data_IF_899256579738
#
_entry.id   IF_899256579738
#
_cell.length_a   1.000
_cell.length_b   1.000
_cell.length_c   1.000
_cell.angle_alpha   90.00
_cell.angle_beta   90.00
_cell.angle_gamma   90.00
#
_symmetry.space_group_name_H-M   'P 1'
#
loop_
_entity.id
_entity.type
_entity.pdbx_description
1 polymer ?
#
# COMPACT_ATOMS: atom_id res chain seq x y z
N UNK A 1 -70.59 -35.06 6.70
CA UNK A 1 -71.07 -33.49 7.15
C UNK A 1 -69.38 -33.19 7.22
N UNK A 2 -69.12 -32.15 6.67
CA UNK A 2 -67.62 -31.13 6.33
C UNK A 2 -66.56 -31.37 7.57
N UNK A 3 -65.24 -31.22 6.43
CA UNK A 3 -64.16 -30.64 6.53
C UNK A 3 -63.88 -30.23 7.71
N UNK A 4 -62.89 -29.94 8.49
CA UNK A 4 -61.32 -29.11 8.03
C UNK A 4 -60.38 -29.79 9.51
N UNK A 5 -59.06 -29.68 8.83
CA UNK A 5 -57.76 -29.16 8.66
C UNK A 5 -57.25 -28.37 9.31
N UNK A 6 -56.02 -27.95 9.61
CA UNK A 6 -54.12 -28.38 9.63
C UNK A 6 -53.59 -28.58 10.54
N UNK A 7 -52.52 -28.80 10.40
CA UNK A 7 -51.45 -29.12 9.78
C UNK A 7 -49.75 -29.17 10.40
N UNK A 8 -49.39 -30.04 10.20
CA UNK A 8 -47.75 -30.18 10.91
C UNK A 8 -46.92 -30.78 9.72
N UNK A 9 -46.45 -30.04 9.31
CA UNK A 9 -45.04 -30.10 8.09
C UNK A 9 -44.34 -31.02 8.24
N UNK A 10 -44.15 -31.79 6.85
CA UNK A 10 -43.15 -32.22 6.52
C UNK A 10 -42.13 -32.02 5.89
N UNK A 11 -40.57 -31.95 6.12
CA UNK A 11 -39.60 -31.52 5.44
C UNK A 11 -38.72 -32.95 4.71
N UNK A 12 -38.61 -32.74 3.49
CA UNK A 12 -37.89 -33.55 2.61
C UNK A 12 -36.98 -34.61 2.99
N UNK A 13 -36.66 -35.82 3.15
CA UNK A 13 -36.08 -36.72 2.19
C UNK A 13 -34.38 -36.20 1.56
N UNK A 14 -33.50 -36.55 2.30
CA UNK A 14 -32.88 -37.96 2.45
C UNK A 14 -32.61 -38.04 0.33
N UNK A 15 -31.54 -37.95 0.12
CA UNK A 15 -30.96 -38.49 -1.28
C UNK A 15 -29.29 -38.21 -1.08
N UNK A 16 -28.10 -39.08 -1.04
CA UNK A 16 -27.27 -40.01 -1.72
C UNK A 16 -26.34 -38.75 -1.51
N UNK A 17 -24.49 -39.35 -1.64
CA UNK A 17 -24.49 -40.47 -1.79
C UNK A 17 -23.01 -40.86 -1.38
N UNK A 18 -21.97 -41.43 -1.04
CA UNK A 18 -20.68 -41.65 -0.76
C UNK A 18 -20.34 -41.74 -2.18
N UNK A 19 -19.02 -40.98 -2.29
CA UNK A 19 -17.69 -41.65 -3.21
C UNK A 19 -16.22 -41.48 -2.71
N UNK A 20 -15.69 -41.93 -1.90
CA UNK A 20 -14.39 -42.40 -1.62
C UNK A 20 -13.51 -42.96 -3.23
N UNK A 21 -12.56 -42.18 -3.48
CA UNK A 21 -11.30 -42.38 -4.53
C UNK A 21 -10.38 -42.21 -4.13
N UNK A 22 -9.10 -43.18 -3.93
CA UNK A 22 -7.98 -43.41 -3.65
C UNK A 22 -7.60 -43.23 -4.80
N UNK A 23 -6.68 -41.93 -5.21
CA UNK A 23 -5.76 -42.24 -7.01
C UNK A 23 -4.47 -42.22 -6.19
N UNK A 24 -3.72 -43.82 -6.56
CA UNK A 24 -2.02 -43.82 -6.52
C UNK A 24 -1.60 -43.27 -7.73
N UNK A 25 -0.80 -42.28 -7.81
CA UNK A 25 -0.37 -41.71 -9.12
C UNK A 25 1.32 -41.76 -8.71
N UNK A 26 1.89 -43.35 -10.07
CA UNK A 26 2.80 -43.87 -10.61
C UNK A 26 3.08 -43.46 -12.26
N UNK A 27 4.05 -43.19 -12.50
CA UNK A 27 5.00 -43.26 -13.97
C UNK A 27 4.24 -42.55 -15.06
N UNK A 28 5.43 -41.73 -15.56
CA UNK A 28 5.97 -40.84 -16.41
C UNK A 28 5.06 -41.09 -17.89
N UNK A 29 4.33 -40.27 -18.62
CA UNK A 29 4.42 -40.10 -19.60
C UNK A 29 4.73 -38.38 -19.95
N UNK A 30 5.64 -38.35 -21.33
CA UNK A 30 5.81 -37.39 -22.03
C UNK A 30 4.93 -37.21 -23.02
N UNK A 31 3.87 -35.65 -22.65
CA UNK A 31 3.04 -35.53 -23.26
C UNK A 31 3.30 -34.14 -24.18
N UNK A 32 3.90 -33.78 -24.95
CA UNK A 32 3.98 -32.53 -25.94
C UNK A 32 2.56 -32.03 -26.52
N UNK A 33 1.96 -31.67 -25.13
CA UNK A 33 0.99 -30.34 -25.54
C UNK A 33 1.56 -29.23 -26.67
N UNK A 34 0.59 -28.90 -27.55
CA UNK A 34 0.65 -27.40 -28.08
C UNK A 34 0.55 -26.33 -27.40
N UNK A 35 1.04 -25.96 -26.65
CA UNK A 35 0.35 -25.05 -26.00
C UNK A 35 0.39 -23.66 -26.47
N UNK A 36 -1.03 -23.45 -27.31
CA UNK A 36 -1.91 -22.60 -27.72
C UNK A 36 -3.33 -22.10 -26.96
N UNK A 37 -3.70 -22.64 -25.53
CA UNK A 37 -4.97 -22.03 -24.87
C UNK A 37 -5.06 -21.53 -23.78
N UNK A 38 -4.27 -21.57 -22.52
CA UNK A 38 -4.83 -21.07 -21.29
C UNK A 38 -3.87 -20.03 -21.07
N UNK A 39 -2.67 -19.28 -22.13
CA UNK A 39 -2.45 -17.68 -21.56
C UNK A 39 -3.60 -16.61 -21.92
N UNK A 40 -4.46 -17.08 -23.33
CA UNK A 40 -4.97 -15.88 -23.86
C UNK A 40 -6.64 -15.51 -22.53
N UNK A 41 -7.23 -15.84 -21.10
CA UNK A 41 -7.84 -16.21 -21.16
C UNK A 41 -7.73 -14.13 -20.05
N UNK A 42 -6.68 -14.95 -19.62
CA UNK A 42 -6.37 -13.86 -18.22
C UNK A 42 -5.29 -12.29 -18.87
N UNK A 43 -4.72 -12.47 -20.24
CA UNK A 43 -4.04 -11.42 -20.58
C UNK A 43 -4.61 -10.63 -21.65
N UNK A 44 -6.07 -10.77 -21.31
CA UNK A 44 -7.22 -9.56 -22.17
C UNK A 44 -7.50 -8.61 -20.91
N UNK A 45 -7.28 -8.72 -19.60
CA UNK A 45 -8.37 -7.69 -18.43
C UNK A 45 -7.09 -7.13 -18.15
N UNK A 46 -5.67 -7.59 -17.87
CA UNK A 46 -4.54 -6.81 -16.98
C UNK A 46 -4.03 -6.86 -18.13
N UNK A 47 -3.42 -5.74 -19.21
CA UNK A 47 -2.29 -6.06 -20.06
C UNK A 47 -0.96 -6.12 -19.43
N UNK A 48 -0.86 -4.98 -18.21
CA UNK A 48 0.52 -4.74 -17.58
C UNK A 48 0.64 -5.82 -16.54
N UNK A 49 0.18 -6.69 -16.70
CA UNK A 49 0.41 -7.63 -15.18
C UNK A 49 1.52 -8.74 -15.62
N UNK A 50 2.19 -8.77 -15.04
CA UNK A 50 3.47 -9.45 -14.83
C UNK A 50 3.60 -10.66 -13.42
N UNK A 51 4.55 -12.12 -14.35
CA UNK A 51 4.20 -13.00 -13.33
C UNK A 51 5.50 -11.99 -12.17
N UNK A 52 6.83 -11.97 -12.95
CA UNK A 52 7.72 -11.09 -12.01
C UNK A 52 7.58 -9.82 -10.97
N UNK A 53 7.99 -9.28 -10.28
CA UNK A 53 8.32 -8.52 -9.93
C UNK A 53 8.25 -6.87 -11.11
N UNK A 54 7.20 -6.25 -10.61
CA UNK A 54 7.10 -4.89 -12.01
C UNK A 54 6.84 -3.62 -11.69
N UNK A 55 6.88 -2.76 -12.03
CA UNK A 55 6.12 -1.39 -11.50
C UNK A 55 6.06 -0.71 -12.64
N UNK A 56 5.27 0.17 -12.47
CA UNK A 56 4.95 1.10 -13.37
C UNK A 56 4.94 2.78 -12.40
N UNK A 57 5.00 4.18 -13.30
CA UNK A 57 4.47 5.08 -12.99
C UNK A 57 2.58 5.74 -12.38
N UNK A 58 2.14 5.86 -11.78
CA UNK A 58 1.23 6.49 -11.47
C UNK A 58 0.88 7.43 -12.60
N UNK A 59 -0.57 7.86 -13.13
CA UNK A 59 -1.08 8.95 -13.85
C UNK A 59 -0.39 10.28 -13.03
N UNK A 60 0.14 11.07 -13.83
CA UNK A 60 0.77 12.12 -13.52
C UNK A 60 1.92 12.22 -12.06
N UNK A 61 2.76 10.98 -12.16
CA UNK A 61 3.90 10.79 -11.71
C UNK A 61 5.09 10.86 -12.09
N UNK A 62 6.27 11.84 -11.62
CA UNK A 62 7.63 12.22 -12.32
C UNK A 62 8.33 12.29 -11.29
N UNK A 63 8.92 11.37 -11.07
CA UNK A 63 10.70 11.80 -9.92
C UNK A 63 11.49 12.84 -10.84
N UNK A 64 11.63 13.49 -11.85
CA UNK A 64 12.78 14.08 -12.80
C UNK A 64 12.72 15.41 -11.78
N UNK A 65 11.76 15.84 -10.92
CA UNK A 65 11.81 17.16 -10.39
C UNK A 65 12.31 16.98 -8.65
N UNK A 66 12.38 15.47 -8.34
CA UNK A 66 12.34 15.06 -7.00
C UNK A 66 14.01 14.83 -6.83
N UNK A 67 14.30 16.13 -5.95
CA UNK A 67 15.55 15.92 -4.89
C UNK A 67 15.85 15.95 -3.75
N UNK A 68 16.96 14.84 -3.34
CA UNK A 68 16.97 14.51 -1.59
C UNK A 68 17.18 16.17 -0.91
N UNK A 69 17.72 17.12 -1.57
CA UNK A 69 18.35 18.26 -1.06
C UNK A 69 16.93 19.59 -1.40
N UNK A 70 15.67 18.66 -1.37
CA UNK A 70 14.54 19.93 -1.92
C UNK A 70 14.05 20.20 -0.35
N UNK A 71 13.83 21.42 -0.13
CA UNK A 71 13.26 22.11 1.53
C UNK A 71 11.80 21.08 1.82
N UNK A 72 11.15 20.65 0.72
CA UNK A 72 10.05 20.29 1.22
C UNK A 72 10.34 18.67 1.27
N UNK A 73 11.15 18.43 0.87
CA UNK A 73 11.58 16.66 1.14
C UNK A 73 12.53 16.55 2.10
N UNK A 74 13.00 17.08 2.98
CA UNK A 74 13.69 17.66 4.21
C UNK A 74 12.79 17.29 4.85
N UNK A 75 11.94 18.35 5.12
CA UNK A 75 10.30 18.98 5.83
C UNK A 75 9.80 17.34 5.62
N UNK A 76 9.20 16.94 5.00
CA UNK A 76 8.77 15.49 5.02
C UNK A 76 9.40 14.15 5.64
N UNK A 77 10.87 14.12 5.64
CA UNK A 77 11.91 13.10 5.71
C UNK A 77 11.94 13.46 7.29
N UNK A 78 12.37 14.78 7.67
CA UNK A 78 12.60 15.10 9.40
C UNK A 78 11.28 14.38 10.22
N UNK A 79 9.86 14.91 9.09
CA UNK A 79 8.66 14.71 9.61
C UNK A 79 8.31 13.43 10.55
N UNK A 80 8.52 12.39 9.22
CA UNK A 80 8.75 10.79 8.94
C UNK A 80 9.52 10.73 10.02
N UNK A 81 10.76 10.70 10.45
CA UNK A 81 11.97 10.62 11.17
C UNK A 81 11.33 10.35 12.69
N UNK A 82 10.87 11.97 12.99
CA UNK A 82 10.21 12.26 14.26
C UNK A 82 9.31 11.27 15.00
N UNK A 83 8.14 11.25 13.71
CA UNK A 83 6.86 10.14 13.89
C UNK A 83 7.56 8.65 14.19
N UNK A 84 8.74 7.85 13.10
CA UNK A 84 9.05 7.24 13.68
C UNK A 84 9.74 6.64 14.76
N UNK A 85 10.01 7.91 15.12
CA UNK A 85 11.48 7.91 16.50
C UNK A 85 10.69 8.06 18.18
N UNK A 86 9.53 8.42 17.97
CA UNK A 86 8.56 9.10 19.03
C UNK A 86 7.44 8.25 19.06
N UNK A 87 7.05 7.28 18.15
CA UNK A 87 5.46 7.17 18.24
C UNK A 87 5.77 5.61 17.54
N UNK A 88 6.69 5.34 16.39
CA UNK A 88 6.75 3.89 15.73
C UNK A 88 7.86 3.07 15.75
N UNK A 89 8.76 3.65 16.63
CA UNK A 89 10.37 3.16 16.92
C UNK A 89 10.62 1.82 16.34
N UNK A 90 10.05 0.70 16.46
CA UNK A 90 10.43 -0.92 16.68
C UNK A 90 8.50 -1.19 16.45
N UNK A 91 8.68 -2.57 16.13
CA UNK A 91 7.90 -3.71 15.61
C UNK A 91 6.60 -3.46 16.91
N UNK A 92 7.33 -4.18 18.32
CA UNK A 92 5.77 -3.67 18.90
C UNK A 92 5.65 -2.49 19.04
N UNK A 93 6.24 -1.17 19.12
CA UNK A 93 5.09 -0.44 19.04
C UNK A 93 4.33 -0.05 18.08
N UNK A 94 4.49 -0.61 16.74
CA UNK A 94 3.44 -0.88 15.31
C UNK A 94 2.59 -2.15 15.70
N UNK A 95 2.90 -3.19 16.56
CA UNK A 95 1.52 -3.77 17.30
C UNK A 95 0.84 -3.27 18.35
N UNK A 96 1.32 -2.32 18.81
CA UNK A 96 0.51 -1.82 20.05
C UNK A 96 -0.85 -0.57 19.12
N UNK A 97 0.15 0.11 18.36
CA UNK A 97 -0.50 1.16 17.34
C UNK A 97 -1.66 0.43 16.86
N UNK A 98 -1.57 -1.15 16.44
CA UNK A 98 -2.78 -1.44 15.28
C UNK A 98 -2.06 -1.88 13.87
N UNK A 99 -0.81 -1.49 13.61
CA UNK A 99 -0.05 -1.56 12.48
C UNK A 99 -0.45 -3.06 12.30
N UNK A 100 -0.14 -4.08 11.18
CA UNK A 100 -0.76 -5.41 10.75
C UNK A 100 0.58 -5.70 10.01
N UNK A 101 1.60 -6.68 10.30
CA UNK A 101 2.87 -7.23 9.40
C UNK A 101 2.61 -7.85 8.13
N UNK A 102 3.10 -7.47 7.11
CA UNK A 102 2.81 -7.52 6.07
C UNK A 102 4.53 -7.94 5.03
N UNK A 103 4.22 -9.02 5.75
CA UNK A 103 5.80 -10.14 4.89
C UNK A 103 5.64 -10.21 3.45
N UNK A 104 6.66 -10.09 2.99
CA UNK A 104 6.67 -10.15 1.40
C UNK A 104 6.93 -11.53 1.09
N UNK A 105 6.08 -12.34 1.25
CA UNK A 105 6.30 -13.59 1.16
C UNK A 105 6.79 -14.00 0.03
N UNK A 106 6.34 -13.85 -1.29
CA UNK A 106 6.39 -13.60 -2.93
C UNK A 106 8.13 -13.66 -3.47
N UNK A 107 8.80 -12.43 -2.83
CA UNK A 107 10.10 -11.98 -3.54
C UNK A 107 11.12 -13.52 -3.07
N UNK A 108 12.04 -13.57 -3.48
CA UNK A 108 12.58 -14.85 -3.14
C UNK A 108 13.79 -14.79 -2.46
N UNK A 109 14.06 -12.96 -2.72
CA UNK A 109 15.29 -12.43 -2.46
C UNK A 109 14.93 -11.91 -0.53
N UNK A 110 15.54 -12.15 0.34
CA UNK A 110 15.32 -11.55 1.13
C UNK A 110 15.64 -10.40 1.42
N UNK A 111 15.20 -9.25 0.99
CA UNK A 111 15.53 -8.11 1.04
C UNK A 111 15.75 -7.70 2.58
N UNK A 112 15.47 -7.96 3.81
CA UNK A 112 15.56 -8.03 5.04
C UNK A 112 14.79 -7.34 5.55
N UNK A 113 13.67 -6.45 4.92
CA UNK A 113 13.26 -5.30 5.95
C UNK A 113 11.58 -6.19 5.58
N UNK A 114 10.73 -5.38 5.91
CA UNK A 114 9.02 -5.90 5.73
C UNK A 114 8.23 -4.60 6.03
N UNK A 115 6.80 -4.78 5.44
CA UNK A 115 6.09 -3.56 5.59
C UNK A 115 4.58 -3.84 6.60
N UNK A 116 4.02 -2.70 7.49
CA UNK A 116 3.74 -2.97 8.46
C UNK A 116 2.72 -2.24 8.21
N UNK A 117 1.23 -2.80 7.50
CA UNK A 117 -0.06 -1.87 6.98
C UNK A 117 -0.68 -1.59 8.23
N UNK A 118 -1.53 -0.15 8.14
CA UNK A 118 -2.72 0.54 9.32
C UNK A 118 -3.68 0.21 8.84
N UNK A 119 -4.74 -0.57 9.09
CA UNK A 119 -6.16 -1.17 8.39
C UNK A 119 -6.69 0.05 8.45
N UNK A 120 -6.92 1.24 9.63
CA UNK A 120 -7.38 2.21 9.73
C UNK A 120 -7.14 3.99 8.98
N UNK A 121 -6.00 3.42 8.79
CA UNK A 121 -5.33 4.62 8.33
C UNK A 121 -5.38 4.66 6.58
N UNK A 122 -5.28 3.28 5.70
CA UNK A 122 -5.85 2.81 4.57
C UNK A 122 -6.80 3.33 4.12
N UNK A 123 -7.35 4.50 3.15
CA UNK A 123 -8.39 4.85 3.02
C UNK A 123 -8.97 5.58 3.72
N UNK A 124 -8.19 6.40 4.96
CA UNK A 124 -9.17 7.65 5.45
C UNK A 124 -9.27 9.12 4.53
N UNK A 125 -9.42 10.20 4.94
CA UNK A 125 -9.34 11.30 4.66
C UNK A 125 -7.61 11.78 4.03
N UNK A 126 -7.26 11.59 5.01
CA UNK A 126 -5.55 11.81 4.63
C UNK A 126 -5.20 11.39 4.20
N UNK A 127 -3.41 11.93 3.25
CA UNK A 127 -2.53 11.08 2.09
C UNK A 127 -1.82 11.55 2.39
N UNK A 128 -0.39 11.32 2.03
CA UNK A 128 0.99 11.89 2.47
C UNK A 128 1.26 12.75 4.28
N UNK A 129 0.28 11.94 5.21
CA UNK A 129 0.46 12.38 6.76
C UNK A 129 1.41 11.35 7.35
N UNK A 130 2.87 12.42 7.46
CA UNK A 130 4.10 12.07 8.57
C UNK A 130 3.50 11.31 9.67
N UNK A 131 2.47 12.16 10.39
CA UNK A 131 1.93 11.44 11.50
C UNK A 131 0.87 10.25 11.89
N UNK A 132 0.42 9.58 10.42
CA UNK A 132 -0.55 8.48 10.14
C UNK A 132 -0.31 7.78 8.72
N UNK A 133 1.30 7.31 8.87
CA UNK A 133 1.32 6.88 7.63
C UNK A 133 0.61 5.31 7.33
N UNK A 134 0.30 5.59 6.12
CA UNK A 134 -0.62 4.04 5.45
C UNK A 134 0.11 2.51 5.94
N UNK A 135 1.88 2.74 5.64
CA UNK A 135 2.50 1.95 6.13
C UNK A 135 3.91 2.44 7.31
N UNK A 136 4.42 1.81 7.51
CA UNK A 136 5.98 1.85 8.41
C UNK A 136 6.37 0.35 7.60
N UNK A 137 7.72 0.70 7.31
CA UNK A 137 8.98 -0.41 6.61
C UNK A 137 9.84 -0.90 8.11
N UNK A 138 9.76 -1.77 8.12
CA UNK A 138 10.76 -2.14 9.24
C UNK A 138 11.89 -2.70 8.83
N UNK A 139 13.28 -2.61 9.69
CA UNK A 139 14.25 -3.72 9.02
C UNK A 139 14.34 -5.01 10.10
N UNK A 140 14.50 -6.00 9.28
CA UNK A 140 13.83 -7.63 9.51
C UNK A 140 15.00 -7.97 11.02
N UNK A 141 16.21 -7.41 10.50
CA UNK A 141 17.56 -7.47 11.22
C UNK A 141 17.31 -7.10 12.59
N UNK A 142 17.21 -5.50 12.89
CA UNK A 142 17.04 -4.86 14.16
C UNK A 142 16.06 -4.95 14.29
N UNK A 143 14.88 -4.79 13.93
CA UNK A 143 13.09 -4.66 14.06
C UNK A 143 12.84 -3.12 14.18
N UNK A 144 13.74 -2.13 14.03
CA UNK A 144 13.48 -1.19 14.11
C UNK A 144 12.40 -0.27 12.50
N UNK A 145 12.25 0.34 12.83
CA UNK A 145 11.03 1.39 10.96
C UNK A 145 12.65 2.43 10.82
N UNK A 146 12.54 2.11 9.49
CA UNK A 146 13.54 2.45 8.60
C UNK A 146 12.54 3.33 7.41
N UNK A 147 11.48 3.59 7.65
CA UNK A 147 10.59 4.58 6.64
C UNK A 147 8.89 4.24 6.41
N UNK A 148 8.76 4.83 5.57
CA UNK A 148 7.18 4.55 5.72
C UNK A 148 6.86 4.49 4.11
N UNK A 149 5.82 4.02 3.77
CA UNK A 149 5.24 3.94 2.63
C UNK A 149 3.84 4.39 2.81
N UNK A 150 3.62 5.83 1.56
CA UNK A 150 2.00 6.09 1.84
C UNK A 150 1.21 5.66 0.77
N UNK A 151 0.19 5.24 0.93
CA UNK A 151 -0.59 4.59 0.03
C UNK A 151 -1.76 5.71 -0.42
N UNK A 152 -1.97 5.80 -1.42
CA UNK A 152 -2.53 7.37 -2.30
C UNK A 152 -4.31 6.64 -2.30
N UNK A 153 -4.61 6.09 -1.26
CA UNK A 153 -5.92 5.68 -1.40
C UNK A 153 -7.13 6.91 -0.34
N UNK A 154 -8.59 7.36 -0.97
CA UNK A 154 -9.27 7.67 -0.13
C UNK A 154 -10.68 6.67 -0.03
N UNK A 155 -11.57 6.46 0.86
CA UNK A 155 -12.55 5.79 1.34
C UNK A 155 -12.66 4.66 0.72
N UNK A 156 -11.75 4.13 0.88
CA UNK A 156 -11.06 2.60 -0.07
C UNK A 156 -10.70 2.89 -1.13
N UNK A 157 -11.13 3.70 -2.26
CA UNK A 157 -10.55 4.04 -3.34
C UNK A 157 -9.35 4.54 -3.80
N UNK A 158 -8.36 4.11 -4.74
CA UNK A 158 -7.31 4.67 -5.29
C UNK A 158 -7.50 5.88 -5.90
N UNK A 159 -6.99 7.09 -5.62
CA UNK A 159 -6.36 8.56 -5.76
C UNK A 159 -5.72 8.34 -6.88
N UNK A 160 -6.70 9.28 -8.32
CA UNK A 160 -5.67 9.50 -9.36
C UNK A 160 -6.46 10.93 -10.03
N UNK A 161 -5.08 11.56 -9.93
CA UNK A 161 -3.88 11.30 -10.45
C UNK A 161 -3.43 11.55 -8.51
N UNK A 162 -2.14 10.80 -7.75
CA UNK A 162 -1.96 10.91 -6.53
C UNK A 162 -1.71 12.72 -5.96
N UNK A 163 -1.61 12.94 -4.73
CA UNK A 163 -1.40 14.39 -4.62
C UNK A 163 0.61 14.40 -4.70
N UNK A 164 1.14 15.73 -5.55
CA UNK A 164 2.94 15.89 -5.63
C UNK A 164 3.37 16.02 -4.46
N UNK A 165 4.52 15.91 -3.83
CA UNK A 165 5.12 15.92 -3.28
C UNK A 165 5.63 17.99 -2.96
N UNK A 166 5.52 18.76 -4.00
CA UNK A 166 5.67 19.91 -4.34
C UNK A 166 5.60 20.33 -5.64
N UNK A 167 5.15 21.32 -5.56
CA UNK A 167 4.88 21.60 -7.67
C UNK A 167 5.45 23.04 -7.69
N UNK A 168 5.82 23.50 -9.01
CA UNK A 168 6.39 24.71 -9.24
C UNK A 168 5.29 26.06 -8.70
N UNK A 169 4.22 25.70 -8.99
CA UNK A 169 3.01 26.92 -8.91
C UNK A 169 3.03 26.82 -7.29
N UNK A 170 2.81 26.01 -6.16
CA UNK A 170 2.37 26.02 -4.85
C UNK A 170 3.39 26.70 -4.23
N UNK A 171 3.15 28.09 -4.32
CA UNK A 171 3.74 29.25 -3.38
C UNK A 171 3.35 28.70 -2.10
N UNK A 172 2.84 27.81 -1.59
CA UNK A 172 2.17 27.38 -0.29
C UNK A 172 1.85 25.53 0.09
N UNK A 173 3.24 25.24 0.49
CA UNK A 173 3.22 23.89 1.46
C UNK A 173 2.33 24.68 2.58
N UNK A 174 0.96 24.51 2.64
CA UNK A 174 0.38 24.67 3.82
C UNK A 174 1.04 23.35 4.91
N UNK A 175 1.41 23.69 5.97
CA UNK A 175 2.54 22.47 6.61
C UNK A 175 1.12 22.03 7.69
N UNK A 176 1.76 21.05 8.55
CA UNK A 176 0.38 20.40 9.29
C UNK A 176 0.29 21.49 10.19
N UNK A 177 -1.33 21.20 10.16
CA UNK A 177 -2.15 22.74 10.73
C UNK A 177 -2.02 23.22 12.13
N UNK A 178 -1.18 24.14 11.55
CA UNK A 178 -0.84 24.86 13.14
C UNK A 178 -2.34 25.15 14.06
N UNK A 179 -1.75 24.75 15.13
CA UNK A 179 -2.95 24.86 16.58
C UNK A 179 -3.32 26.30 16.47
N UNK A 180 -3.88 26.49 15.52
CA UNK A 180 -4.56 28.07 16.11
C UNK A 180 -4.78 28.75 17.47
N UNK A 181 -3.66 29.12 17.92
CA UNK A 181 -3.62 30.14 18.78
C UNK A 181 -4.39 31.60 18.61
N UNK A 182 -5.81 31.43 19.51
CA UNK A 182 -6.94 32.81 19.30
C UNK A 182 -6.13 33.87 19.16
N UNK A 183 -6.03 34.92 18.16
CA UNK A 183 -5.78 36.24 18.15
C UNK A 183 -6.69 37.24 16.97
N UNK A 184 -7.79 37.96 17.63
CA UNK A 184 -8.14 39.33 17.48
C UNK A 184 -8.07 39.33 16.01
N UNK A 185 -9.90 39.76 15.65
CA UNK A 185 -10.62 40.72 14.74
C UNK A 185 -9.89 41.80 14.39
N UNK A 186 -9.55 42.31 13.35
CA UNK A 186 -9.25 43.28 12.78
C UNK A 186 -10.21 43.72 11.78
N UNK A 187 -11.32 44.44 11.71
CA UNK A 187 -12.01 45.07 10.90
C UNK A 187 -11.73 46.46 10.41
N UNK A 188 -11.88 46.86 8.89
CA UNK A 188 -11.65 47.84 8.67
C UNK A 188 -12.39 48.27 7.09
N UNK A 189 -13.09 48.73 6.95
CA UNK A 189 -13.82 49.44 5.62
C UNK A 189 -13.18 50.45 4.76
N UNK A 190 -13.91 50.32 3.69
CA UNK A 190 -13.97 51.34 2.24
C UNK A 190 -13.05 50.90 1.41
N UNK A 191 -13.70 51.19 -0.36
CA UNK A 191 -14.40 51.94 -0.78
C UNK A 191 -15.33 51.33 -1.90
N UNK A 192 -16.29 51.45 -3.01
CA UNK A 192 -16.73 50.66 -3.63
C UNK A 192 -16.57 51.93 -5.19
N UNK A 193 -15.60 52.20 -6.08
CA UNK A 193 -16.51 52.43 -7.41
C UNK A 193 -15.53 52.13 -8.86
N UNK A 194 -15.82 51.90 -9.71
CA UNK A 194 -16.74 52.31 -11.32
C UNK A 194 -15.60 52.27 -11.71
N UNK A 195 -16.01 52.02 -13.27
CA UNK A 195 -16.33 50.62 -14.51
C UNK A 195 -15.14 50.75 -15.14
N UNK A 196 -16.26 49.93 -16.37
CA UNK A 196 -15.96 49.88 -17.86
C UNK A 196 -14.58 50.45 -18.63
N UNK A 197 -14.08 49.39 -19.42
CA UNK A 197 -13.62 49.35 -20.02
C UNK A 197 -12.94 48.28 -21.32
N UNK A 198 -13.30 47.83 -22.08
CA UNK A 198 -13.66 47.45 -23.45
C UNK A 198 -12.48 46.12 -23.73
N UNK A 199 -13.43 45.37 -24.85
CA UNK A 199 -12.93 44.10 -25.26
C UNK A 199 -11.97 43.99 -26.00
N UNK A 200 -11.26 42.96 -25.67
CA UNK A 200 -9.70 42.70 -26.10
C UNK A 200 -10.02 41.53 -26.73
N UNK A 201 -10.30 40.89 -28.38
CA UNK A 201 -10.60 39.92 -28.42
C UNK A 201 -9.25 39.27 -29.31
N UNK A 202 -8.35 39.06 -28.33
CA UNK A 202 -6.98 38.15 -27.81
C UNK A 202 -7.52 37.12 -27.51
N UNK A 203 -8.05 36.08 -28.12
CA UNK A 203 -7.56 34.34 -27.19
C UNK A 203 -6.58 34.07 -27.33
N UNK A 204 -5.59 34.13 -26.50
CA UNK A 204 -4.45 33.17 -26.66
C UNK A 204 -4.78 31.46 -26.71
N UNK A 205 -4.37 30.72 -27.66
CA UNK A 205 -4.53 29.35 -27.90
C UNK A 205 -4.55 28.89 -26.58
N UNK A 206 -5.68 27.80 -26.46
CA UNK A 206 -5.48 27.34 -25.14
C UNK A 206 -5.28 25.96 -25.70
N UNK A 207 -3.60 26.00 -25.05
CA UNK A 207 -2.95 24.67 -25.25
C UNK A 207 -2.68 24.52 -24.16
N UNK A 208 -3.84 23.94 -23.04
CA UNK A 208 -3.45 23.90 -21.44
C UNK A 208 -4.09 22.08 -21.75
N UNK A 209 -3.47 21.44 -22.18
CA UNK A 209 -3.45 20.28 -22.34
C UNK A 209 -2.33 18.89 -22.20
N UNK A 210 -0.73 19.74 -22.13
CA UNK A 210 0.49 18.84 -22.05
C UNK A 210 1.34 19.75 -20.79
N UNK A 211 0.79 19.00 -19.68
CA UNK A 211 2.05 19.25 -18.62
C UNK A 211 2.95 17.88 -19.52
N UNK A 212 3.97 18.52 -19.77
CA UNK A 212 5.28 17.88 -20.46
C UNK A 212 5.80 16.80 -19.05
N UNK A 213 6.15 15.87 -19.63
CA UNK A 213 6.50 14.70 -18.99
C UNK A 213 8.00 15.55 -18.45
N UNK A 214 8.60 15.67 -17.37
CA UNK A 214 9.66 16.55 -16.61
C UNK A 214 9.52 17.86 -16.46
N UNK A 215 8.70 18.13 -15.58
CA UNK A 215 8.59 19.43 -14.89
C UNK A 215 9.75 19.41 -13.90
N UNK A 216 11.11 20.09 -14.07
CA UNK A 216 12.02 19.58 -13.10
C UNK A 216 11.67 20.55 -11.75
N UNK A 217 10.77 21.45 -11.21
CA UNK A 217 10.23 21.99 -10.31
C UNK A 217 9.03 20.95 -9.49
N UNK A 218 8.62 19.20 -10.20
CA UNK A 218 7.45 19.00 -9.76
C UNK A 218 8.11 17.53 -9.06
N UNK A 219 7.86 17.47 -7.53
CA UNK A 219 8.19 15.94 -7.67
C UNK A 219 6.68 14.76 -7.15
N UNK A 220 6.53 14.10 -7.65
CA UNK A 220 5.58 12.64 -7.36
C UNK A 220 6.26 11.55 -7.92
N UNK A 221 6.67 11.14 -7.18
CA UNK A 221 7.30 9.76 -6.60
C UNK A 221 6.49 8.06 -7.06
N UNK A 222 5.36 8.82 -7.24
CA UNK A 222 4.38 7.80 -7.05
C UNK A 222 3.98 6.70 -8.01
N UNK A 223 4.17 5.05 -7.69
CA UNK A 223 4.15 4.24 -8.37
C UNK A 223 3.21 3.19 -7.99
N UNK A 224 3.10 2.07 -9.19
CA UNK A 224 2.27 1.19 -8.72
C UNK A 224 2.80 -0.19 -8.95
N UNK A 225 2.23 -1.45 -8.39
CA UNK A 225 3.40 -2.69 -8.44
C UNK A 225 2.04 -3.45 -9.61
N UNK A 226 2.75 -3.75 -10.57
CA UNK A 226 1.89 -4.75 -11.62
C UNK A 226 2.59 -6.46 -11.70
N UNK A 227 3.47 -6.31 -10.87
CA UNK A 227 4.00 -7.84 -10.85
C UNK A 227 3.30 -8.75 -9.61
N UNK A 228 3.16 -9.74 -9.64
CA UNK A 228 2.30 -10.52 -8.61
C UNK A 228 2.87 -10.57 -7.23
N UNK A 229 3.94 -10.20 -7.16
CA UNK A 229 4.50 -10.81 -5.59
C UNK A 229 3.47 -9.10 -4.91
N UNK A 230 3.79 -8.46 -5.30
CA UNK A 230 3.07 -6.50 -5.00
C UNK A 230 1.68 -6.88 -5.37
N UNK A 231 1.06 -7.38 -6.21
CA UNK A 231 -0.29 -7.58 -6.27
C UNK A 231 -1.35 -8.50 -5.34
N UNK A 232 -0.56 -9.13 -5.47
CA UNK A 232 -0.48 -10.93 -4.31
C UNK A 232 -0.75 -10.69 -2.66
N UNK A 233 0.52 -9.31 -2.36
CA UNK A 233 0.78 -8.62 -1.36
C UNK A 233 -0.37 -8.08 -0.95
N UNK A 234 -1.01 -6.78 -1.54
CA UNK A 234 -2.48 -6.21 -1.59
C UNK A 234 -2.89 -7.00 -1.29
N UNK A 235 -3.74 -8.20 -2.51
CA UNK A 235 -4.88 -8.80 -2.22
C UNK A 235 -5.16 -9.75 -0.98
N UNK A 236 -3.52 -10.14 -0.39
CA UNK A 236 -3.51 -11.07 0.85
C UNK A 236 -3.93 -10.04 2.14
N UNK A 237 -3.28 -8.84 2.25
CA UNK A 237 -3.78 -7.64 3.18
C UNK A 237 -5.11 -7.18 3.36
N UNK A 238 -5.87 -7.38 2.16
CA UNK A 238 -7.04 -7.06 2.13
C UNK A 238 -8.13 -7.99 2.47
N UNK A 239 -7.90 -9.17 2.16
CA UNK A 239 -8.46 -10.48 2.51
C UNK A 239 -8.32 -10.27 3.71
N UNK A 240 -7.50 -10.57 4.55
CA UNK A 240 -6.84 -11.31 5.71
C UNK A 240 -7.37 -9.99 6.82
N UNK A 241 -7.16 -8.76 6.69
CA UNK A 241 -7.29 -7.73 7.54
C UNK A 241 -8.41 -6.68 7.18
N UNK A 242 -8.88 -6.93 5.89
CA UNK A 242 -10.82 -5.84 5.64
C UNK A 242 -11.10 -6.58 6.52
N UNK A 243 -12.35 -5.52 7.28
CA UNK A 243 -13.58 -6.47 7.91
C UNK A 243 -14.81 -6.72 6.46
N UNK A 244 -14.22 -5.75 5.10
CA UNK A 244 -15.64 -6.26 4.71
C UNK A 244 -15.59 -7.76 3.62
N UNK A 245 -14.80 -8.23 4.11
CA UNK A 245 -14.55 -9.46 3.03
C UNK A 245 -15.82 -10.10 3.30
N UNK A 246 -16.05 -10.95 1.87
CA UNK A 246 -16.65 -11.84 1.60
C UNK A 246 -16.08 -12.87 1.20
N UNK A 247 -16.15 -14.53 1.92
CA UNK A 247 -15.70 -15.49 1.36
C UNK A 247 -15.76 -15.66 -0.77
N UNK A 248 -14.84 -15.44 -1.41
CA UNK A 248 -15.23 -15.74 -2.65
C UNK A 248 -15.09 -14.20 -3.74
N UNK A 249 -14.74 -13.54 -2.92
CA UNK A 249 -14.91 -11.93 -3.78
C UNK A 249 -13.72 -11.22 -4.57
N UNK A 250 -12.61 -11.19 -4.31
CA UNK A 250 -11.73 -10.61 -4.80
C UNK A 250 -10.80 -11.65 -5.73
N UNK A 251 -10.77 -11.21 -6.84
CA UNK A 251 -9.70 -11.45 -7.66
C UNK A 251 -8.33 -10.64 -7.50
N UNK A 252 -7.05 -10.72 -7.56
CA UNK A 252 -5.95 -9.69 -7.51
C UNK A 252 -6.58 -8.52 -8.50
N UNK A 253 -6.00 -6.89 -8.07
CA UNK A 253 -6.41 -6.06 -8.81
C UNK A 253 -5.43 -6.51 -10.01
N UNK A 254 -5.56 -5.14 -11.20
CA UNK A 254 -4.61 -4.85 -12.26
C UNK A 254 -3.44 -4.92 -11.66
N UNK A 255 -3.63 -3.73 -10.97
CA UNK A 255 -2.25 -3.11 -9.92
C UNK A 255 -2.41 -2.59 -8.92
N UNK A 256 -1.79 -2.45 -7.53
CA UNK A 256 -1.48 -1.95 -6.54
C UNK A 256 -2.47 -0.20 -6.85
N UNK A 257 -3.16 0.19 -5.57
CA UNK A 257 -2.98 1.55 -5.19
C UNK A 257 -1.57 2.69 -5.47
N UNK A 258 -1.03 3.54 -6.08
CA UNK A 258 -0.42 4.14 -5.95
C UNK A 258 0.56 4.29 -4.56
N UNK A 259 1.79 4.24 -4.32
CA UNK A 259 2.66 4.40 -3.38
C UNK A 259 3.39 5.03 -3.04
N UNK A 260 3.71 4.98 -2.00
CA UNK A 260 5.74 6.12 -2.47
C UNK A 260 6.03 6.10 -1.36
N UNK A 261 7.69 5.14 -1.06
CA UNK A 261 8.30 5.37 -0.29
C UNK A 261 8.89 6.45 0.15
N UNK A 262 9.18 7.11 1.40
CA UNK A 262 10.31 7.72 2.45
C UNK A 262 10.93 7.08 3.49
N UNK A 263 12.27 7.19 2.97
CA UNK A 263 13.29 6.51 4.02
C UNK A 263 13.81 7.26 4.53
N UNK A 264 14.14 7.67 6.10
CA UNK A 264 14.69 7.64 7.27
C UNK A 264 15.87 7.31 7.53
N UNK A 265 16.51 6.36 7.13
CA UNK A 265 17.77 6.05 6.68
C UNK A 265 18.48 6.50 5.16
N UNK A 266 19.94 6.49 5.59
CA UNK A 266 20.59 6.53 3.59
C UNK A 266 20.04 5.42 2.74
N UNK A 267 19.94 5.98 1.11
CA UNK A 267 19.55 4.99 0.26
C UNK A 267 20.18 5.64 -0.69
N UNK A 268 20.92 4.74 -1.27
CA UNK A 268 22.00 5.00 -2.52
C UNK A 268 21.03 5.81 -3.93
N UNK A 269 20.04 5.10 -3.88
CA UNK A 269 18.73 5.50 -4.33
C UNK A 269 18.22 7.10 -4.77
N UNK A 270 18.25 7.59 -3.26
CA UNK A 270 17.82 8.80 -2.68
C UNK A 270 16.82 8.39 -1.75
N UNK A 271 15.97 9.28 -1.25
CA UNK A 271 14.42 9.24 0.16
C UNK A 271 13.78 8.87 -0.42
N UNK A 272 13.21 8.74 -1.98
CA UNK A 272 11.76 7.88 -2.22
C UNK A 272 12.39 7.06 -3.43
N UNK A 273 13.09 5.88 -3.03
CA UNK A 273 13.66 5.26 -3.57
C UNK A 273 12.99 3.91 -3.67
N UNK A 274 12.30 3.34 -4.63
CA UNK A 274 11.63 2.12 -4.82
C UNK A 274 11.73 1.16 -3.73
N UNK A 275 13.18 0.63 -4.12
CA UNK A 275 13.23 -0.19 -3.48
C UNK A 275 14.23 -0.48 -1.57
N UNK A 276 14.23 -1.09 -0.55
CA UNK A 276 14.23 -1.28 0.03
C UNK A 276 16.22 -0.78 0.63
N UNK A 277 16.95 0.08 1.49
CA UNK A 277 18.23 0.39 1.88
C UNK A 277 19.01 -1.35 1.64
N UNK A 278 20.04 -0.85 0.65
CA UNK A 278 20.93 -2.31 1.40
C UNK A 278 21.59 -2.32 2.80
N UNK A 279 21.96 -3.78 2.98
CA UNK A 279 21.93 -3.90 4.86
C UNK A 279 23.03 -3.17 4.95
N UNK A 280 24.12 -2.65 4.43
CA UNK A 280 25.07 -1.74 4.72
C UNK A 280 24.92 -0.30 5.37
N UNK A 281 23.16 -0.01 4.88
CA UNK A 281 23.11 1.59 5.02
C UNK A 281 21.50 1.12 6.03
N UNK A 282 21.44 -0.14 6.51
CA UNK A 282 20.29 -0.25 7.76
C UNK A 282 21.34 -0.83 8.65
N UNK A 283 22.47 -0.85 8.91
CA UNK A 283 23.03 -0.95 9.92
C UNK A 283 22.35 -0.18 11.61
N UNK A 284 22.02 -0.69 12.11
CA UNK A 284 21.52 0.16 13.33
C UNK A 284 21.86 -1.02 14.70
N UNK A 285 21.53 -0.16 15.92
CA UNK A 285 21.35 -0.92 17.18
C UNK A 285 20.30 -1.37 17.61
N UNK A 286 19.74 -2.62 17.10
CA UNK A 286 18.25 -3.65 17.25
C UNK A 286 17.92 -2.89 18.63
N UNK A 287 16.26 -3.25 18.25
CA UNK A 287 15.47 -3.00 19.62
C UNK A 287 15.95 -4.05 20.89
N UNK A 288 16.02 -2.98 21.58
CA UNK A 288 16.34 -3.01 23.35
C UNK A 288 15.25 -4.43 24.14
N UNK A 289 14.14 -3.62 23.50
CA UNK A 289 12.88 -4.49 23.82
C UNK A 289 12.12 -4.83 22.67
N UNK A 290 11.62 -5.75 22.49
CA UNK A 290 11.00 -5.77 21.53
C UNK A 290 9.28 -5.60 21.64
N UNK A 291 8.74 -5.28 22.77
CA UNK A 291 7.68 -4.42 22.76
C UNK A 291 6.23 -5.45 23.00
N UNK A 292 6.90 -6.92 23.25
CA UNK A 292 5.85 -8.14 22.81
C UNK A 292 6.36 -8.90 23.33
N UNK A 293 5.77 -10.39 23.66
CA UNK A 293 6.72 -11.48 24.20
C UNK A 293 6.65 -12.20 23.68
N UNK A 294 8.25 -12.63 22.84
CA UNK A 294 8.48 -13.43 22.08
C UNK A 294 10.06 -14.21 22.46
N UNK A 295 10.11 -15.16 21.77
CA UNK A 295 11.48 -16.34 22.32
C UNK A 295 12.80 -15.85 21.28
N UNK A 296 12.38 -14.56 20.39
CA UNK A 296 13.28 -14.46 19.26
C UNK A 296 14.01 -13.06 20.04
N UNK A 297 15.14 -13.16 19.03
CA UNK A 297 16.00 -11.78 19.86
C UNK A 297 16.37 -10.75 18.65
N UNK A 298 16.13 -9.46 18.61
CA UNK A 298 16.42 -8.62 17.66
C UNK A 298 17.81 -8.40 17.60
N UNK A 299 18.26 -8.24 15.90
CA UNK A 299 19.64 -8.80 15.70
C UNK A 299 20.43 -10.26 15.24
N UNK A 300 19.45 -11.15 16.52
CA UNK A 300 20.03 -12.49 16.76
C UNK A 300 18.97 -13.05 15.69
N UNK A 301 17.73 -13.13 15.31
CA UNK A 301 16.62 -13.78 14.90
C UNK A 301 16.23 -12.74 13.90
N UNK A 302 15.69 -12.90 12.68
CA UNK A 302 14.82 -12.36 11.62
C UNK A 302 13.63 -12.17 12.26
N UNK A 303 13.08 -11.19 11.82
CA UNK A 303 11.76 -10.93 11.89
C UNK A 303 10.81 -11.30 11.11
N UNK A 304 9.79 -12.08 11.62
CA UNK A 304 9.09 -12.83 10.78
C UNK A 304 7.92 -13.61 11.56
N UNK A 305 6.70 -14.20 10.98
CA UNK A 305 5.58 -14.95 11.56
C UNK A 305 5.98 -15.39 12.81
N UNK A 306 7.12 -16.15 12.65
CA UNK A 306 7.38 -17.04 14.06
C UNK A 306 7.76 -16.28 14.78
N UNK A 307 8.17 -15.26 15.07
CA UNK A 307 8.57 -13.76 15.81
C UNK A 307 7.52 -13.39 17.02
N UNK A 308 6.34 -13.37 15.88
CA UNK A 308 5.03 -12.54 16.38
C UNK A 308 4.45 -12.80 17.38
N UNK A 309 3.45 -12.66 18.39
CA UNK A 309 2.24 -13.35 19.51
C UNK A 309 1.19 -13.71 18.48
N UNK A 310 1.31 -15.00 18.89
CA UNK A 310 -0.04 -15.52 18.59
C UNK A 310 -1.07 -15.41 18.34
N UNK A 311 -1.47 -14.10 18.32
CA UNK A 311 -2.72 -13.01 18.25
C UNK A 311 -2.26 -12.15 17.56
N UNK A 312 -1.35 -11.76 17.01
CA UNK A 312 -1.16 -10.72 16.03
C UNK A 312 -0.84 -11.93 14.86
N UNK A 313 -0.47 -12.90 14.85
CA UNK A 313 -0.55 -13.97 13.54
C UNK A 313 -1.59 -14.17 12.91
N UNK A 314 -1.88 -13.75 11.33
CA UNK A 314 -3.53 -14.11 11.09
C UNK A 314 -3.43 -16.42 10.67
N UNK A 315 -4.85 -16.50 10.97
CA UNK A 315 -5.52 -17.73 10.81
C UNK A 315 -5.14 -18.80 9.55
N UNK A 316 -4.42 -17.66 8.52
CA UNK A 316 -3.78 -17.98 7.19
C UNK A 316 -2.66 -17.24 7.03
N UNK A 317 -1.40 -17.29 6.76
CA UNK A 317 -0.61 -16.87 6.40
C UNK A 317 -0.68 -17.02 4.79
N UNK A 318 0.50 -16.46 3.82
CA UNK A 318 0.75 -16.51 2.38
C UNK A 318 0.77 -17.71 1.69
N UNK A 319 1.21 -18.48 2.54
CA UNK A 319 1.69 -20.17 1.97
C UNK A 319 0.53 -20.93 2.07
N UNK A 320 -0.55 -20.67 2.84
CA UNK A 320 -1.70 -21.29 2.79
C UNK A 320 -2.40 -21.04 1.73
N UNK A 321 -2.25 -20.46 0.51
CA UNK A 321 -3.25 -19.79 -0.53
C UNK A 321 -2.68 -20.39 -1.73
N UNK A 322 -3.23 -21.20 -2.29
CA UNK A 322 -2.93 -21.74 -3.22
C UNK A 322 -2.22 -20.62 -4.72
N UNK A 323 -1.27 -20.49 -5.37
CA UNK A 323 -0.61 -19.74 -6.60
C UNK A 323 -1.79 -19.13 -7.24
N UNK A 324 -2.74 -20.31 -7.65
CA UNK A 324 -4.00 -20.45 -7.96
C UNK A 324 -5.36 -19.21 -8.09
N UNK A 325 -5.61 -19.74 -6.75
CA UNK A 325 -6.03 -18.68 -5.59
C UNK A 325 -5.78 -17.14 -5.53
N UNK A 326 -4.42 -17.19 -5.32
CA UNK A 326 -3.53 -16.09 -5.69
C UNK A 326 -3.70 -14.98 -6.67
N UNK A 327 -3.49 -15.98 -8.11
CA UNK A 327 -3.29 -15.58 -9.68
C UNK A 327 -4.62 -15.44 -10.05
N UNK A 328 -5.58 -15.59 -9.65
CA UNK A 328 -6.79 -16.01 -10.03
C UNK A 328 -7.48 -17.35 -11.23
N UNK A 329 -6.24 -18.00 -11.36
CA UNK A 329 -5.99 -19.27 -11.70
C UNK A 329 -7.51 -20.05 -11.50
#
# INVERSE_FOLDING_TARGET
MNNSNDGAGLTRRALLGASAGTLALSTIGTVQADGESERGLLSGRCPDTTLRPSMGHCVGASTEGCADDHPVTIELREAVADTLEDRYPDAGALLEAGFKPYFDTLDGDDDGWSHWLHPEYIGDDAVLDPERPESVLVDNDSWRSIGVMFIATRDGEPISPPPAVYEADDDSWEGPPEVDDYHEEHHDDHDPHYPDDEHDPHHPDGDHDHHPNGDPDRCSPWHYHAGAPGRLAWWYYRKVYERSYREGELLPPCRTPCMMHVWTVDHPEGVYAHGGPPPAYREREPADDPGFETDAEPGEDELGWDALPDEDVPDRLPESFSLADGLGL
#
